data_IF_256483908353
#
_entry.id   IF_256483908353
#
_cell.length_a   1.000
_cell.length_b   1.000
_cell.length_c   1.000
_cell.angle_alpha   90.00
_cell.angle_beta   90.00
_cell.angle_gamma   90.00
#
_symmetry.space_group_name_H-M   'P 1'
#
loop_
_entity.id
_entity.type
_entity.pdbx_description
1 polymer ?
#
# COMPACT_ATOMS: atom_id res chain seq x y z
N UNK A 1 3.11 -70.35 -16.41
CA UNK A 1 3.29 -69.88 -15.28
C UNK A 1 3.58 -68.25 -15.24
N UNK A 2 3.71 -67.73 -16.79
CA UNK A 2 3.67 -66.41 -17.02
C UNK A 2 2.53 -65.63 -16.29
N UNK A 3 1.45 -65.69 -16.60
CA UNK A 3 0.10 -64.82 -16.18
C UNK A 3 0.76 -64.31 -15.08
N UNK A 4 0.82 -65.25 -13.53
CA UNK A 4 1.43 -64.80 -12.27
C UNK A 4 2.10 -63.65 -12.51
N UNK A 5 3.48 -63.84 -13.95
CA UNK A 5 5.05 -62.62 -13.36
C UNK A 5 4.14 -61.87 -14.46
N UNK A 6 3.03 -61.38 -15.31
CA UNK A 6 2.64 -60.16 -15.92
C UNK A 6 2.05 -59.63 -15.03
N UNK A 7 1.00 -60.01 -14.04
CA UNK A 7 0.58 -59.27 -13.01
C UNK A 7 1.11 -58.37 -11.82
N UNK A 8 2.37 -59.38 -11.57
CA UNK A 8 3.38 -58.86 -10.68
C UNK A 8 4.33 -57.70 -11.06
N UNK A 9 4.61 -57.79 -12.76
CA UNK A 9 5.52 -56.73 -13.25
C UNK A 9 4.11 -55.38 -13.17
N UNK A 10 3.19 -55.35 -13.94
CA UNK A 10 1.37 -54.13 -13.84
C UNK A 10 1.76 -54.01 -12.26
N UNK A 11 1.71 -54.27 -11.55
CA UNK A 11 1.37 -54.12 -9.96
C UNK A 11 2.60 -53.04 -9.70
N UNK A 12 3.96 -53.28 -9.66
CA UNK A 12 4.85 -53.11 -9.58
C UNK A 12 5.28 -51.68 -11.03
N UNK A 13 4.35 -51.53 -11.94
CA UNK A 13 5.00 -50.28 -12.71
C UNK A 13 3.50 -49.51 -12.21
N UNK A 14 2.52 -49.90 -11.61
CA UNK A 14 1.19 -49.40 -11.18
C UNK A 14 0.94 -48.54 -9.62
N UNK A 15 2.18 -49.59 -8.85
CA UNK A 15 2.22 -49.07 -7.51
C UNK A 15 2.59 -47.17 -6.87
N UNK A 16 3.93 -47.02 -8.11
CA UNK A 16 4.01 -45.66 -7.67
C UNK A 16 3.39 -44.36 -8.31
N UNK A 17 2.50 -44.37 -9.32
CA UNK A 17 1.20 -43.68 -9.93
C UNK A 17 0.04 -44.10 -9.08
N UNK A 18 -0.69 -44.92 -8.68
CA UNK A 18 -1.11 -45.33 -7.88
C UNK A 18 -1.23 -44.18 -6.41
N UNK A 19 0.01 -45.00 -5.83
CA UNK A 19 0.64 -44.47 -4.47
C UNK A 19 0.66 -42.68 -3.96
N UNK A 20 1.17 -42.07 -5.33
CA UNK A 20 1.41 -40.61 -5.97
C UNK A 20 -0.19 -39.71 -6.29
N UNK A 21 -0.72 -40.89 -6.91
CA UNK A 21 -2.42 -39.94 -6.80
C UNK A 21 -3.09 -40.13 -5.54
N UNK A 22 -3.18 -41.54 -4.89
CA UNK A 22 -4.02 -41.62 -3.67
C UNK A 22 -3.22 -40.46 -2.79
N UNK A 23 -2.00 -39.94 -2.15
CA UNK A 23 -1.13 -39.14 -1.48
C UNK A 23 -1.76 -37.77 -1.80
N UNK A 24 -1.63 -37.35 -3.19
CA UNK A 24 -2.19 -35.99 -3.81
C UNK A 24 -3.32 -35.98 -3.23
N UNK A 25 -4.33 -36.98 -3.17
CA UNK A 25 -5.87 -36.69 -3.22
C UNK A 25 -5.72 -36.82 -1.94
N UNK A 26 -5.37 -37.69 -0.90
CA UNK A 26 -5.47 -37.00 0.89
C UNK A 26 -4.83 -35.63 1.08
N UNK A 27 -3.71 -35.41 0.52
CA UNK A 27 -3.81 -33.77 0.66
C UNK A 27 -4.10 -32.76 0.70
N UNK A 28 -4.68 -32.50 -0.57
CA UNK A 28 -5.15 -31.40 -1.44
C UNK A 28 -6.08 -31.29 -0.36
N UNK A 29 -7.17 -31.68 0.51
CA UNK A 29 -7.70 -31.09 1.38
C UNK A 29 -7.15 -30.47 2.59
N UNK A 30 -6.04 -31.18 3.63
CA UNK A 30 -5.40 -30.11 4.59
C UNK A 30 -4.62 -28.92 3.29
N UNK A 31 -4.42 -28.54 2.18
CA UNK A 31 -3.37 -27.92 2.11
C UNK A 31 -4.31 -26.84 1.24
N UNK A 32 -5.52 -27.23 1.32
CA UNK A 32 -6.51 -25.97 0.98
C UNK A 32 -7.22 -25.81 1.88
N UNK A 33 -7.29 -26.37 2.87
CA UNK A 33 -7.75 -25.31 3.90
C UNK A 33 -6.71 -24.66 5.30
N UNK A 34 -5.28 -24.44 4.84
CA UNK A 34 -4.51 -23.77 5.66
C UNK A 34 -4.01 -22.82 4.35
N UNK A 35 -4.82 -22.52 3.27
CA UNK A 35 -4.64 -21.20 2.50
C UNK A 35 -5.11 -20.17 3.34
N UNK A 36 -6.43 -20.17 3.54
CA UNK A 36 -6.79 -19.18 4.88
C UNK A 36 -6.29 -18.31 5.74
N UNK A 37 -5.67 -19.58 6.54
CA UNK A 37 -4.74 -19.58 7.86
C UNK A 37 -3.60 -18.49 7.16
N UNK A 38 -2.71 -18.90 6.12
CA UNK A 38 -1.30 -18.47 5.86
C UNK A 38 -1.84 -16.57 4.84
N UNK A 39 -3.12 -16.74 4.58
CA UNK A 39 -3.34 -15.54 4.15
C UNK A 39 -4.11 -14.62 5.19
N UNK A 40 -4.50 -15.26 6.85
CA UNK A 40 -4.20 -14.50 7.94
C UNK A 40 -3.70 -14.06 8.38
N UNK A 41 -2.81 -15.02 8.13
CA UNK A 41 -1.23 -14.46 9.29
C UNK A 41 -1.00 -13.29 8.39
N UNK A 42 -0.58 -13.58 7.13
CA UNK A 42 -0.13 -12.49 6.45
C UNK A 42 -0.65 -11.47 6.19
N UNK A 43 -2.23 -11.53 6.30
CA UNK A 43 -2.65 -9.79 7.01
C UNK A 43 -2.35 -8.97 7.86
N UNK A 44 -2.00 -9.77 9.28
CA UNK A 44 -2.04 -9.57 10.06
C UNK A 44 -0.29 -9.03 10.52
N UNK A 45 0.75 -9.49 9.90
CA UNK A 45 1.88 -9.42 9.94
C UNK A 45 2.10 -7.77 8.86
N UNK A 46 0.92 -7.86 7.56
CA UNK A 46 0.98 -6.46 7.26
C UNK A 46 0.40 -5.24 7.61
N UNK A 47 -0.81 -5.78 8.24
CA UNK A 47 -1.34 -4.43 9.52
C UNK A 47 -0.46 -3.97 10.57
N UNK A 48 0.40 -4.95 11.12
CA UNK A 48 1.43 -4.59 12.16
C UNK A 48 2.65 -3.63 11.41
N UNK A 49 3.18 -3.98 10.38
CA UNK A 49 4.34 -3.16 9.51
C UNK A 49 3.69 -2.14 9.09
N UNK A 50 2.30 -1.63 8.70
CA UNK A 50 1.59 -1.06 8.63
C UNK A 50 1.27 0.31 9.75
N UNK A 51 1.27 0.20 10.71
CA UNK A 51 0.90 0.66 11.68
C UNK A 51 2.47 0.77 12.41
N UNK A 52 3.24 0.34 11.97
CA UNK A 52 4.68 0.66 12.56
C UNK A 52 5.35 2.06 11.60
N UNK A 53 4.83 1.45 9.92
CA UNK A 53 5.56 2.58 9.05
C UNK A 53 4.77 4.04 9.15
N UNK A 54 3.18 4.05 9.86
CA UNK A 54 2.38 5.05 9.92
C UNK A 54 2.82 5.97 11.36
N UNK A 55 3.25 4.93 12.09
CA UNK A 55 4.00 5.38 13.55
C UNK A 55 4.86 6.26 13.75
N UNK A 56 5.81 5.97 12.45
CA UNK A 56 7.50 6.08 12.78
C UNK A 56 7.34 7.39 11.92
N UNK A 57 6.33 7.29 10.32
CA UNK A 57 5.98 8.86 9.71
C UNK A 57 5.80 9.74 10.32
N UNK A 58 4.51 9.54 11.52
CA UNK A 58 4.08 10.45 12.43
C UNK A 58 5.31 11.13 13.21
N UNK A 59 6.40 10.21 14.13
CA UNK A 59 7.23 11.08 14.91
C UNK A 59 8.12 11.45 14.54
N UNK A 60 8.56 11.45 12.67
CA UNK A 60 9.41 12.00 12.41
C UNK A 60 8.56 13.24 12.21
N UNK A 61 7.19 13.54 11.03
CA UNK A 61 6.92 14.84 11.11
C UNK A 61 6.71 15.69 12.46
N UNK A 62 6.46 15.10 13.18
CA UNK A 62 6.37 15.66 14.83
C UNK A 62 8.16 16.49 15.39
N UNK A 63 8.97 15.56 14.99
CA UNK A 63 10.36 16.18 15.40
C UNK A 63 10.59 16.76 14.32
N UNK A 64 10.30 17.25 12.93
CA UNK A 64 10.18 18.11 11.93
C UNK A 64 9.44 19.18 12.44
N UNK A 65 8.02 19.05 12.94
CA UNK A 65 7.10 20.04 13.13
C UNK A 65 7.49 21.10 14.50
N UNK A 66 8.22 20.85 14.76
CA UNK A 66 8.58 21.46 16.39
C UNK A 66 8.47 23.28 16.36
N UNK A 67 8.05 23.73 14.71
CA UNK A 67 7.99 25.27 14.54
C UNK A 67 6.61 25.67 13.63
N UNK A 68 6.04 24.60 13.64
CA UNK A 68 4.69 25.44 12.61
C UNK A 68 3.21 24.00 13.47
N UNK A 69 2.47 25.47 13.37
CA UNK A 69 1.09 24.78 14.25
C UNK A 69 0.03 24.01 13.07
N UNK A 70 -0.49 23.24 13.30
CA UNK A 70 -1.02 22.19 12.27
C UNK A 70 -2.65 23.24 12.30
N UNK A 71 -2.67 23.96 11.32
CA UNK A 71 -4.08 24.44 10.73
C UNK A 71 -4.74 22.99 9.95
N UNK A 72 -5.64 23.05 10.66
CA UNK A 72 -6.81 21.85 10.27
C UNK A 72 -7.48 22.22 9.32
N UNK A 73 -7.29 21.52 7.58
CA UNK A 73 -7.81 21.95 7.08
C UNK A 73 -9.31 21.65 7.12
N UNK A 74 -10.16 22.40 6.06
CA UNK A 74 -11.62 22.20 6.07
C UNK A 74 -12.37 21.02 5.50
N UNK A 75 -11.42 20.13 4.60
CA UNK A 75 -11.57 19.22 3.55
C UNK A 75 -11.08 18.03 4.58
N UNK A 76 -10.61 18.04 6.27
CA UNK A 76 -10.02 16.88 7.03
C UNK A 76 -11.19 16.09 7.59
N UNK A 77 -12.39 16.78 7.55
CA UNK A 77 -13.75 15.73 8.29
C UNK A 77 -14.59 14.59 7.31
N UNK A 78 -14.59 15.34 5.97
CA UNK A 78 -14.90 14.58 5.06
C UNK A 78 -14.11 13.11 4.83
N UNK A 79 -13.00 13.39 4.78
CA UNK A 79 -11.94 12.22 4.70
C UNK A 79 -11.90 11.40 5.86
N UNK A 80 -12.05 11.87 6.95
CA UNK A 80 -11.92 11.23 8.18
C UNK A 80 -13.41 10.63 8.50
N UNK A 81 -14.44 10.98 8.08
CA UNK A 81 -15.22 10.57 8.35
C UNK A 81 -15.42 8.83 7.53
N UNK A 82 -14.96 8.71 5.80
CA UNK A 82 -14.19 7.92 5.29
C UNK A 82 -14.15 6.77 5.91
N UNK A 83 -13.03 7.00 6.67
CA UNK A 83 -12.16 5.94 7.45
C UNK A 83 -12.99 5.14 8.28
N UNK A 84 -14.43 5.65 8.61
CA UNK A 84 -15.13 4.70 9.52
C UNK A 84 -15.83 4.30 8.25
N UNK A 85 -15.90 4.16 7.11
CA UNK A 85 -17.06 3.25 6.29
C UNK A 85 -15.88 2.03 5.13
N UNK A 86 -14.41 2.90 4.96
CA UNK A 86 -13.99 2.27 4.19
C UNK A 86 -12.02 2.45 4.65
N UNK A 87 -11.23 1.83 5.69
CA UNK A 87 -9.97 2.48 5.67
C UNK A 87 -8.86 2.24 4.70
N UNK A 88 -9.27 1.55 3.61
CA UNK A 88 -8.21 1.54 2.35
C UNK A 88 -8.96 2.64 1.00
N UNK A 89 -9.83 2.91 1.47
CA UNK A 89 -10.54 4.07 0.28
C UNK A 89 -10.45 5.29 0.84
N UNK A 90 -10.23 5.36 2.21
CA UNK A 90 -9.68 6.85 3.01
C UNK A 90 -8.43 7.13 2.35
N UNK A 91 -7.47 5.89 2.61
CA UNK A 91 -6.04 6.34 2.33
C UNK A 91 -5.95 6.14 0.87
N UNK A 92 -6.45 5.90 -0.22
CA UNK A 92 -6.62 6.34 -1.65
C UNK A 92 -6.94 7.31 -1.90
N UNK A 93 -8.03 8.11 -1.29
CA UNK A 93 -8.54 9.10 -1.17
C UNK A 93 -7.69 10.20 -0.88
N UNK A 94 -7.09 10.13 0.15
CA UNK A 94 -6.43 11.01 1.36
C UNK A 94 -5.06 10.95 -0.15
N UNK A 95 -4.49 10.08 -0.32
CA UNK A 95 -3.05 10.17 -1.38
C UNK A 95 -3.91 10.81 -2.87
N UNK A 96 -5.18 11.01 -3.23
CA UNK A 96 -5.55 11.74 -4.13
C UNK A 96 -5.55 13.15 -4.56
N UNK A 97 -5.21 13.44 -3.20
CA UNK A 97 -5.51 15.12 -2.58
C UNK A 97 -3.87 15.39 -2.66
N UNK A 98 -3.01 14.34 -1.86
CA UNK A 98 -1.61 15.09 -2.53
C UNK A 98 -1.06 14.76 -3.72
N UNK A 99 -1.23 13.83 -4.54
CA UNK A 99 -1.05 13.69 -5.85
C UNK A 99 -2.13 15.31 -6.83
N UNK A 100 -3.14 15.35 -6.03
CA UNK A 100 -3.85 16.52 -6.98
C UNK A 100 -3.06 17.74 -6.60
N UNK A 101 -2.55 18.29 -5.12
CA UNK A 101 -1.52 18.88 -5.05
C UNK A 101 -0.57 19.28 -5.78
N UNK A 102 0.28 17.94 -5.89
CA UNK A 102 1.91 18.05 -6.30
C UNK A 102 1.37 18.41 -7.69
N UNK A 103 0.63 17.37 -8.09
CA UNK A 103 0.34 18.05 -9.93
C UNK A 103 -0.31 19.30 -10.23
N UNK A 104 -1.31 19.98 -9.74
CA UNK A 104 -1.28 21.51 -9.77
C UNK A 104 -0.47 22.41 -9.46
N UNK A 105 0.56 22.46 -8.31
CA UNK A 105 1.65 22.77 -8.20
C UNK A 105 2.83 22.78 -9.21
N UNK A 106 2.64 21.65 -9.32
CA UNK A 106 3.99 21.54 -10.55
C UNK A 106 4.06 21.79 -12.00
N UNK A 107 2.40 21.86 -11.92
CA UNK A 107 1.61 22.44 -13.49
C UNK A 107 2.06 24.16 -13.43
N UNK A 108 2.15 24.94 -12.38
CA UNK A 108 2.11 26.32 -12.56
C UNK A 108 3.76 26.27 -13.14
N UNK A 109 4.99 25.73 -13.12
CA UNK A 109 5.87 25.57 -13.34
C UNK A 109 6.47 24.82 -14.39
N UNK A 110 5.37 23.87 -15.20
CA UNK A 110 5.31 23.41 -16.33
C UNK A 110 5.45 24.53 -17.48
N UNK A 111 6.44 24.87 -18.40
CA UNK A 111 6.44 25.44 -19.63
C UNK A 111 5.20 24.90 -20.07
N UNK A 112 5.26 25.06 -22.02
CA UNK A 112 4.25 24.87 -22.91
C UNK A 112 4.44 23.44 -23.14
N UNK A 113 5.35 22.88 -22.59
CA UNK A 113 5.66 21.13 -23.10
C UNK A 113 5.10 20.25 -21.98
N UNK A 114 4.36 20.50 -20.93
CA UNK A 114 3.97 19.69 -20.09
C UNK A 114 3.02 18.42 -20.69
N UNK A 115 4.36 17.72 -21.20
CA UNK A 115 3.56 16.25 -22.05
C UNK A 115 2.74 15.23 -20.66
N UNK A 116 1.60 14.52 -21.54
CA UNK A 116 0.86 14.10 -20.08
C UNK A 116 1.76 12.63 -19.24
N UNK A 117 3.27 12.22 -19.70
CA UNK A 117 4.02 11.65 -19.41
C UNK A 117 4.72 12.41 -17.51
N UNK A 118 4.43 13.70 -17.64
CA UNK A 118 4.94 14.21 -16.34
C UNK A 118 3.88 14.14 -15.26
N UNK A 119 2.59 14.16 -15.24
CA UNK A 119 1.25 13.84 -14.25
C UNK A 119 1.96 12.20 -13.94
N UNK A 120 2.05 11.40 -14.76
CA UNK A 120 2.36 9.86 -13.92
C UNK A 120 4.12 9.44 -13.49
N UNK A 121 5.13 10.86 -13.79
CA UNK A 121 5.66 9.85 -13.59
C UNK A 121 6.33 10.10 -12.10
N UNK A 122 6.91 8.85 -11.20
CA UNK A 122 7.40 8.25 -10.14
C UNK A 122 8.40 9.28 -9.62
N UNK A 123 9.34 10.59 -10.44
CA UNK A 123 9.56 11.44 -9.90
C UNK A 123 9.21 12.75 -9.61
N UNK A 124 7.82 12.80 -9.29
CA UNK A 124 7.26 13.85 -8.54
C UNK A 124 7.57 14.65 -7.70
N UNK A 125 7.78 14.01 -6.63
CA UNK A 125 8.48 14.64 -5.42
C UNK A 125 9.88 15.29 -5.58
N UNK A 126 10.60 14.59 -6.97
CA UNK A 126 12.35 15.14 -6.83
C UNK A 126 11.96 16.56 -7.90
N UNK A 127 10.67 16.50 -9.12
CA UNK A 127 10.45 17.41 -9.17
C UNK A 127 10.15 18.83 -8.42
N UNK A 128 9.05 18.27 -7.38
CA UNK A 128 9.22 19.58 -6.62
C UNK A 128 10.17 19.68 -5.38
N UNK A 129 10.77 18.96 -5.33
CA UNK A 129 12.24 19.72 -4.53
C UNK A 129 13.03 20.45 -5.67
N UNK A 130 13.21 19.96 -6.80
CA UNK A 130 14.02 20.67 -7.77
C UNK A 130 13.00 22.34 -8.04
N UNK A 131 11.91 22.49 -7.97
CA UNK A 131 11.00 23.75 -7.50
C UNK A 131 11.28 24.18 -6.45
N UNK A 132 11.46 23.53 -5.52
CA UNK A 132 11.60 24.38 -4.41
C UNK A 132 10.39 24.56 -3.49
N UNK A 133 9.32 23.72 -3.80
CA UNK A 133 7.90 23.56 -3.34
C UNK A 133 8.03 22.65 -2.00
N UNK A 134 8.88 22.13 -1.94
CA UNK A 134 9.05 20.94 -1.09
C UNK A 134 10.37 20.60 -0.28
N UNK A 135 11.03 20.77 0.66
CA UNK A 135 12.28 20.46 0.84
C UNK A 135 12.78 18.69 1.33
N UNK A 136 13.64 18.66 1.53
CA UNK A 136 14.06 17.05 1.17
C UNK A 136 13.34 16.08 2.41
N UNK A 137 12.72 16.52 3.45
CA UNK A 137 12.15 15.99 4.39
C UNK A 137 10.89 15.80 4.26
N UNK A 138 10.20 16.50 3.30
CA UNK A 138 8.80 16.61 2.88
C UNK A 138 9.07 15.43 1.74
N UNK A 139 10.30 15.28 0.77
CA UNK A 139 10.37 14.73 -0.43
C UNK A 139 10.45 13.11 0.80
N UNK A 140 10.97 12.94 1.96
CA UNK A 140 10.99 11.72 2.06
C UNK A 140 9.72 11.21 2.67
N UNK A 141 8.58 12.48 3.40
CA UNK A 141 7.35 12.09 3.96
C UNK A 141 6.21 11.44 2.25
N UNK A 142 6.37 12.33 1.63
CA UNK A 142 5.64 12.17 0.26
C UNK A 142 6.07 10.59 -0.11
N UNK A 143 7.55 10.18 -0.54
CA UNK A 143 7.31 8.51 -0.74
C UNK A 143 7.18 8.13 0.26
N UNK A 144 7.84 8.00 1.19
CA UNK A 144 6.99 6.74 2.22
C UNK A 144 5.48 6.31 2.35
N UNK A 145 4.58 8.07 2.29
CA UNK A 145 2.84 8.30 1.74
C UNK A 145 2.55 7.36 0.58
N UNK A 146 3.36 7.53 -0.33
CA UNK A 146 2.89 6.89 -1.66
C UNK A 146 3.47 5.43 -1.60
N UNK A 147 4.41 4.86 -1.22
CA UNK A 147 4.47 3.55 -0.21
C UNK A 147 3.85 2.81 0.50
N UNK A 148 3.10 3.57 1.00
CA UNK A 148 1.99 3.20 2.30
C UNK A 148 0.94 2.56 1.41
N UNK A 149 0.57 3.68 0.47
CA UNK A 149 -0.41 3.37 -1.08
C UNK A 149 -0.42 2.59 -1.34
N UNK A 150 0.59 2.47 -1.70
CA UNK A 150 0.72 0.78 -2.54
C UNK A 150 0.38 -0.26 -2.08
N UNK A 151 1.18 -0.03 -0.97
CA UNK A 151 1.27 -1.68 0.00
C UNK A 151 -0.09 -1.95 -0.04
N UNK A 152 -1.23 -0.74 0.17
CA UNK A 152 -2.72 -0.98 0.47
C UNK A 152 -3.11 -1.11 -0.90
N UNK A 153 -2.98 -1.18 -1.74
CA UNK A 153 -3.76 -0.87 -3.43
C UNK A 153 -3.23 -2.57 -3.48
N UNK A 154 -2.08 -3.09 -3.41
CA UNK A 154 -2.09 -4.53 -3.84
C UNK A 154 -2.62 -5.23 -2.59
N UNK A 155 -3.19 -4.79 -1.60
CA UNK A 155 -3.73 -5.87 -0.65
C UNK A 155 -5.12 -5.96 -0.52
N UNK A 156 -5.66 -7.36 -1.11
CA UNK A 156 -7.09 -6.98 -1.43
C UNK A 156 -7.72 -7.60 -0.06
N UNK A 157 -8.54 -7.09 0.47
CA UNK A 157 -9.59 -7.39 2.09
C UNK A 157 -9.21 -6.55 3.07
N UNK A 158 -8.29 -6.28 3.11
CA UNK A 158 -7.50 -5.37 4.50
C UNK A 158 -8.67 -4.78 5.25
N UNK A 159 -8.62 -4.71 7.04
CA UNK A 159 -9.43 -4.28 7.32
C UNK A 159 -7.94 -3.25 8.78
N UNK A 160 -7.62 -2.26 7.99
CA UNK A 160 -6.16 -1.53 8.55
C UNK A 160 -7.20 -0.96 10.37
N UNK A 161 -6.57 -0.78 11.10
CA UNK A 161 -6.53 -0.38 12.11
C UNK A 161 -7.32 1.52 11.85
N UNK A 162 -8.56 1.73 11.97
CA UNK A 162 -9.23 3.18 12.00
C UNK A 162 -8.06 4.35 12.53
N UNK A 163 -7.30 3.54 13.61
CA UNK A 163 -6.45 5.29 14.10
C UNK A 163 -5.36 5.16 13.28
N UNK A 164 -5.06 4.15 12.54
CA UNK A 164 -3.50 4.35 11.73
C UNK A 164 -4.15 5.11 10.28
N UNK A 165 -5.33 4.21 9.67
CA UNK A 165 -5.83 5.19 8.93
C UNK A 165 -6.00 6.96 8.79
N UNK A 166 -6.92 7.15 9.93
CA UNK A 166 -6.88 8.59 10.33
C UNK A 166 -5.54 9.14 10.39
N UNK A 167 -4.24 8.59 10.89
CA UNK A 167 -3.17 8.89 10.96
C UNK A 167 -2.14 9.27 9.57
N UNK A 168 -2.81 8.27 8.53
CA UNK A 168 -2.14 8.63 7.34
C UNK A 168 -3.05 9.74 6.66
N UNK A 169 -4.11 9.48 6.81
CA UNK A 169 -4.94 10.52 6.33
C UNK A 169 -4.82 12.24 6.55
N UNK A 170 -4.39 12.42 8.18
CA UNK A 170 -3.84 13.63 8.43
C UNK A 170 -2.68 13.98 8.11
N UNK A 171 -1.71 12.83 8.07
CA UNK A 171 -0.28 13.78 7.30
C UNK A 171 -0.34 13.88 5.68
N UNK A 172 -1.35 13.33 4.90
CA UNK A 172 -1.71 13.16 3.76
C UNK A 172 -2.22 14.51 3.68
N UNK A 173 -2.75 14.97 3.98
CA UNK A 173 -3.71 16.24 4.06
C UNK A 173 -2.85 17.31 4.09
N UNK A 174 -2.01 17.51 5.76
CA UNK A 174 -1.10 18.35 6.06
C UNK A 174 0.01 18.30 4.62
N UNK A 175 0.64 17.21 4.12
CA UNK A 175 1.58 17.53 3.46
C UNK A 175 0.61 18.09 2.26
N UNK A 176 -0.47 17.68 1.51
CA UNK A 176 -1.08 18.34 0.48
C UNK A 176 -1.31 19.59 0.26
N UNK A 177 -1.42 20.56 2.16
CA UNK A 177 -1.58 21.84 2.16
C UNK A 177 -0.37 22.40 2.33
N UNK A 178 0.27 22.20 2.71
CA UNK A 178 2.08 22.25 2.47
C UNK A 178 2.10 22.94 0.97
N UNK A 179 2.43 21.77 0.46
CA UNK A 179 2.29 22.05 -1.27
C UNK A 179 1.60 23.11 -2.09
N UNK A 180 0.34 22.87 -1.49
CA UNK A 180 -0.75 24.11 -1.99
C UNK A 180 -0.35 25.53 -1.38
N UNK A 181 0.31 25.78 -0.31
CA UNK A 181 0.39 26.85 0.25
C UNK A 181 1.62 27.57 -0.32
N UNK A 182 2.61 26.86 -0.30
CA UNK A 182 3.79 26.82 -1.46
C UNK A 182 3.72 27.43 -2.73
N UNK A 183 2.38 27.91 -3.44
CA UNK A 183 2.30 28.66 -4.30
C UNK A 183 2.98 30.19 -4.09
N UNK A 184 3.81 30.62 -5.21
CA UNK A 184 4.54 32.08 -4.97
C UNK A 184 3.99 32.66 -6.29
#
# INVERSE_FOLDING_TARGET
>A
MDVLKFFSELIKALAWPVATIMLVILLRKPVVELIPLLRRLKYKEFELEFSKEVSELKAEVEAIAKEKSPSVPANSSRLLDLVSFSTPAAIMEAWLEVESAAVSTASSFWGQSANDALKNTPKLGEYLLQCKVIDRAQLDIFNKLRHLRNKVAHAKDLNLSESDARSYVQLALDLADNIRGAKV
#
